data_IF_793726839611
#
_entry.id   IF_793726839611
#
_cell.length_a   1.000
_cell.length_b   1.000
_cell.length_c   1.000
_cell.angle_alpha   90.00
_cell.angle_beta   90.00
_cell.angle_gamma   90.00
#
_symmetry.space_group_name_H-M   'P 1'
#
loop_
_entity.id
_entity.type
_entity.pdbx_description
1 polymer ?
#
# COMPACT_ATOMS: atom_id res chain seq x y z
N UNK A 1 -23.97 45.68 -15.94
CA UNK A 1 -22.57 45.58 -15.16
C UNK A 1 -21.69 45.13 -14.06
N UNK A 2 -22.94 45.06 -13.09
CA UNK A 2 -22.94 44.58 -11.82
C UNK A 2 -23.15 42.64 -11.60
N UNK A 3 -23.77 42.48 -12.77
CA UNK A 3 -23.55 40.99 -12.75
C UNK A 3 -22.36 40.00 -13.54
N UNK A 4 -21.48 41.23 -14.59
CA UNK A 4 -20.23 41.17 -14.55
C UNK A 4 -19.02 40.61 -13.71
N UNK A 5 -19.26 41.46 -12.53
CA UNK A 5 -18.61 41.04 -11.32
C UNK A 5 -18.65 40.20 -10.55
N UNK A 6 -19.54 40.49 -10.09
CA UNK A 6 -19.82 38.92 -9.28
C UNK A 6 -19.33 37.65 -10.01
N UNK A 7 -19.68 37.57 -11.29
CA UNK A 7 -19.59 35.85 -12.04
C UNK A 7 -17.68 35.96 -12.41
N UNK A 8 -17.15 37.15 -12.17
CA UNK A 8 -15.53 37.07 -12.19
C UNK A 8 -15.12 36.30 -10.36
N UNK A 9 -15.69 36.93 -9.71
CA UNK A 9 -15.66 36.79 -8.14
C UNK A 9 -16.12 35.19 -8.08
N UNK A 10 -16.74 34.81 -8.51
CA UNK A 10 -17.68 32.90 -8.29
C UNK A 10 -16.69 32.32 -8.91
N UNK A 11 -16.42 32.68 -10.11
CA UNK A 11 -15.45 31.89 -11.14
C UNK A 11 -13.43 31.87 -10.15
N UNK A 12 -13.34 33.12 -9.83
CA UNK A 12 -11.93 33.15 -8.75
C UNK A 12 -12.27 32.42 -7.40
N UNK A 13 -13.12 32.37 -6.96
CA UNK A 13 -13.16 31.68 -5.23
C UNK A 13 -13.53 29.70 -5.98
N UNK A 14 -13.86 29.83 -6.95
CA UNK A 14 -14.32 28.27 -7.54
C UNK A 14 -12.44 28.03 -7.67
N UNK A 15 -12.11 28.82 -8.68
CA UNK A 15 -10.15 28.41 -8.89
C UNK A 15 -9.54 28.29 -7.70
N UNK A 16 -9.78 28.80 -6.76
CA UNK A 16 -9.16 29.05 -5.46
C UNK A 16 -9.35 27.89 -4.68
N UNK A 17 -10.42 27.75 -4.53
CA UNK A 17 -11.05 26.04 -3.81
C UNK A 17 -10.29 24.98 -4.08
N UNK A 18 -10.30 24.92 -5.46
CA UNK A 18 -10.14 23.70 -6.47
C UNK A 18 -8.41 23.52 -6.35
N UNK A 19 -7.84 24.71 -6.60
CA UNK A 19 -6.24 24.68 -6.67
C UNK A 19 -5.88 24.55 -5.27
N UNK A 20 -6.69 24.68 -4.11
CA UNK A 20 -5.52 24.88 -2.49
C UNK A 20 -6.26 23.45 -2.09
N UNK A 21 -7.67 23.01 -2.51
CA UNK A 21 -8.09 21.77 -1.69
C UNK A 21 -7.48 20.44 -3.04
N UNK A 22 -7.57 20.77 -4.17
CA UNK A 22 -6.99 19.49 -5.11
C UNK A 22 -5.22 19.62 -4.78
N UNK A 23 -4.51 20.72 -4.75
CA UNK A 23 -3.05 20.75 -4.71
C UNK A 23 -2.37 19.95 -3.05
N UNK A 24 -2.98 20.34 -1.96
CA UNK A 24 -3.41 19.90 -0.61
C UNK A 24 -3.16 18.14 -0.84
N UNK A 25 -4.44 17.74 -1.37
CA UNK A 25 -4.22 16.36 -1.48
C UNK A 25 -3.61 15.59 -2.07
N UNK A 26 -2.39 16.31 -3.19
CA UNK A 26 -1.30 16.07 -4.14
C UNK A 26 -0.47 15.97 -3.42
N UNK A 27 -0.06 16.52 -2.50
CA UNK A 27 0.97 16.94 -1.72
C UNK A 27 0.72 15.78 -0.63
N UNK A 28 -0.01 15.24 0.06
CA UNK A 28 -0.32 14.34 0.89
C UNK A 28 -0.44 13.05 0.39
N UNK A 29 -0.64 12.59 -0.65
CA UNK A 29 -0.87 11.72 -1.43
C UNK A 29 0.72 11.79 -1.57
N UNK A 30 2.03 11.89 -2.06
CA UNK A 30 3.06 11.88 -2.49
C UNK A 30 3.80 11.86 -1.03
N UNK A 31 3.30 12.39 0.26
CA UNK A 31 3.93 12.45 1.39
C UNK A 31 3.63 10.77 1.84
N UNK A 32 2.38 10.48 1.45
CA UNK A 32 1.78 8.76 2.04
C UNK A 32 2.61 7.87 1.38
N UNK A 33 2.90 8.27 -0.51
CA UNK A 33 3.77 7.29 -0.82
C UNK A 33 5.15 7.24 -0.67
N UNK A 34 6.30 8.02 -0.32
CA UNK A 34 7.26 8.02 0.20
C UNK A 34 7.52 7.53 1.87
N UNK A 35 6.34 8.12 2.59
CA UNK A 35 6.49 7.41 3.74
C UNK A 35 6.42 5.43 3.69
N UNK A 36 5.06 5.53 3.01
CA UNK A 36 4.54 3.74 2.91
C UNK A 36 5.75 2.96 2.44
N UNK A 37 6.44 3.51 1.18
CA UNK A 37 7.68 2.88 0.00
C UNK A 37 8.72 2.80 1.45
N UNK A 38 9.18 3.70 2.12
CA UNK A 38 10.02 3.81 3.70
C UNK A 38 10.04 2.66 4.72
N UNK A 39 8.17 2.77 4.94
CA UNK A 39 7.81 1.74 5.76
C UNK A 39 7.96 0.16 5.31
N UNK A 40 7.49 0.10 4.32
CA UNK A 40 7.56 -1.36 3.12
C UNK A 40 8.97 -1.61 3.23
N UNK A 41 9.88 -0.90 3.34
CA UNK A 41 11.29 -1.27 3.08
C UNK A 41 12.09 -1.56 4.79
N UNK A 42 11.55 -0.66 5.68
CA UNK A 42 11.99 -1.21 7.37
C UNK A 42 11.10 -2.54 7.32
N UNK A 43 9.62 -2.48 7.22
CA UNK A 43 9.02 -4.03 7.33
C UNK A 43 9.26 -5.44 7.12
N UNK A 44 9.87 -5.08 5.60
CA UNK A 44 10.77 -6.17 4.69
C UNK A 44 11.93 -6.38 6.00
N UNK A 45 13.00 -5.42 6.34
CA UNK A 45 14.13 -6.09 6.90
C UNK A 45 14.15 -6.33 8.23
N UNK A 46 12.96 -6.04 8.78
CA UNK A 46 12.60 -6.56 10.34
C UNK A 46 12.10 -7.77 10.11
N UNK A 47 11.19 -8.07 9.54
CA UNK A 47 11.23 -9.65 9.39
C UNK A 47 11.79 -10.42 8.58
N UNK A 48 12.78 -9.98 7.82
CA UNK A 48 13.71 -10.82 7.31
C UNK A 48 14.73 -10.97 8.52
N UNK A 49 15.20 -10.09 9.00
CA UNK A 49 16.47 -10.04 10.30
C UNK A 49 15.83 -11.03 11.48
N UNK A 50 14.45 -10.74 11.87
CA UNK A 50 13.40 -11.34 12.71
C UNK A 50 13.49 -12.84 12.49
N UNK A 51 13.04 -13.41 11.19
CA UNK A 51 13.12 -14.81 11.12
C UNK A 51 14.35 -15.09 11.18
N UNK A 52 15.10 -14.98 10.05
CA UNK A 52 16.65 -15.57 10.34
C UNK A 52 16.87 -15.49 11.70
N UNK A 53 17.05 -14.77 12.53
CA UNK A 53 17.70 -14.66 14.35
C UNK A 53 16.84 -15.99 14.89
N UNK A 54 15.62 -16.04 14.57
CA UNK A 54 14.77 -16.59 15.54
C UNK A 54 15.68 -18.15 15.08
N UNK A 55 16.52 -18.74 14.13
CA UNK A 55 16.76 -20.17 13.54
C UNK A 55 15.88 -20.80 13.20
N UNK A 56 14.34 -20.71 13.41
CA UNK A 56 13.40 -21.19 12.59
C UNK A 56 13.19 -21.30 11.18
N UNK A 57 13.60 -20.65 10.77
CA UNK A 57 12.87 -20.48 9.02
C UNK A 57 14.35 -20.72 8.58
N UNK A 58 14.39 -20.69 7.03
CA UNK A 58 15.41 -20.57 6.27
C UNK A 58 15.68 -19.47 5.57
N UNK A 59 16.66 -19.07 4.75
CA UNK A 59 16.53 -18.00 3.69
C UNK A 59 15.73 -17.91 3.00
N UNK A 60 15.46 -19.27 2.29
CA UNK A 60 14.80 -18.77 1.40
C UNK A 60 12.90 -18.55 1.79
N UNK A 61 13.08 -19.09 2.58
CA UNK A 61 11.35 -18.72 3.53
C UNK A 61 11.68 -17.70 4.56
N UNK A 62 12.28 -17.19 4.77
CA UNK A 62 12.37 -15.66 5.21
C UNK A 62 12.74 -14.87 4.23
N UNK A 63 13.42 -14.54 3.31
CA UNK A 63 13.10 -13.92 2.42
C UNK A 63 11.94 -13.75 1.26
N UNK A 64 11.00 -15.20 1.48
CA UNK A 64 9.86 -15.31 0.39
C UNK A 64 8.68 -14.45 1.86
N UNK A 65 8.78 -14.71 3.04
CA UNK A 65 7.98 -14.35 3.88
C UNK A 65 8.00 -12.58 4.02
N UNK A 66 9.44 -12.16 3.94
CA UNK A 66 9.40 -10.62 4.10
C UNK A 66 9.69 -9.86 3.06
N UNK A 67 9.66 -10.66 1.78
CA UNK A 67 8.72 -9.59 0.31
C UNK A 67 7.20 -9.85 0.28
N UNK A 68 6.63 -10.60 0.78
CA UNK A 68 4.96 -11.12 0.97
C UNK A 68 4.72 -9.69 1.57
N UNK A 69 5.54 -9.32 2.94
CA UNK A 69 5.29 -8.40 3.80
C UNK A 69 5.53 -6.74 3.51
N UNK A 70 6.56 -6.98 2.26
CA UNK A 70 6.76 -5.65 1.49
C UNK A 70 5.62 -4.98 0.47
N UNK A 71 4.88 -6.52 -0.60
CA UNK A 71 4.09 -6.22 -0.95
C UNK A 71 2.79 -6.05 -0.41
N UNK A 72 2.27 -6.50 0.87
CA UNK A 72 1.32 -5.97 1.71
C UNK A 72 1.13 -3.99 2.33
N UNK A 73 2.50 -3.82 2.73
CA UNK A 73 2.31 -2.66 3.25
C UNK A 73 2.24 -2.08 2.03
N UNK A 74 2.90 -2.37 0.39
CA UNK A 74 2.78 -1.58 -0.72
C UNK A 74 1.60 -1.59 -1.15
N UNK A 75 0.58 -2.65 -1.24
CA UNK A 75 -0.55 -2.75 -1.53
C UNK A 75 -1.51 -1.56 -0.61
N UNK A 76 -1.33 -1.87 0.47
CA UNK A 76 -1.89 -0.26 1.08
C UNK A 76 -1.68 0.97 0.94
N UNK A 77 -0.16 1.07 1.06
CA UNK A 77 -0.01 2.66 0.63
C UNK A 77 -0.72 3.02 -0.94
N UNK A 78 -0.53 1.88 -1.66
CA UNK A 78 -1.36 2.64 -2.86
C UNK A 78 -2.72 2.94 -2.77
N UNK A 79 -3.30 1.76 -1.82
CA UNK A 79 -4.87 2.08 -1.37
C UNK A 79 -5.26 3.18 -1.09
N UNK A 80 -4.58 3.96 0.12
CA UNK A 80 -4.20 5.15 0.87
C UNK A 80 -4.59 6.07 -0.14
N UNK A 81 -3.19 6.19 -1.24
CA UNK A 81 -3.10 7.10 -2.28
C UNK A 81 -4.90 6.93 -2.85
N UNK A 82 -5.00 6.43 -3.36
CA UNK A 82 -6.13 6.46 -4.51
C UNK A 82 -7.37 6.51 -3.70
N UNK A 83 -7.72 6.69 -2.05
CA UNK A 83 -8.55 7.19 -1.36
C UNK A 83 -8.44 8.69 -1.19
N UNK A 84 -7.31 8.98 -1.14
CA UNK A 84 -6.98 10.82 -1.32
C UNK A 84 -7.80 11.42 -2.56
N UNK A 85 -7.48 10.54 -3.76
CA UNK A 85 -8.64 11.39 -4.48
C UNK A 85 -9.86 10.99 -4.95
N UNK A 86 -10.69 9.98 -3.43
CA UNK A 86 -11.96 9.71 -3.84
C UNK A 86 -12.31 8.33 -4.22
N UNK A 87 -11.45 7.22 -4.97
CA UNK A 87 -11.46 6.22 -5.38
C UNK A 87 -12.05 5.67 -4.23
N UNK A 88 -13.08 4.55 -4.55
CA UNK A 88 -12.99 3.90 -3.84
C UNK A 88 -12.65 2.63 -3.68
N UNK A 89 -12.11 2.25 -2.32
CA UNK A 89 -11.03 1.30 -2.74
C UNK A 89 -11.66 -0.39 -2.10
N UNK A 90 -13.11 -0.38 -1.69
CA UNK A 90 -13.38 -1.47 -1.20
C UNK A 90 -13.46 -2.49 -2.15
N UNK A 91 -14.09 -2.08 -2.99
CA UNK A 91 -13.97 -2.96 -4.38
C UNK A 91 -12.33 -3.72 -4.36
N UNK A 92 -11.36 -2.52 -4.66
CA UNK A 92 -9.97 -3.40 -4.86
C UNK A 92 -9.24 -3.99 -3.61
N UNK A 93 -9.98 -3.98 -2.30
CA UNK A 93 -9.67 -4.53 -0.96
C UNK A 93 -9.75 -5.97 -1.17
N UNK A 94 -11.07 -5.83 -1.74
CA UNK A 94 -11.81 -7.30 -2.09
C UNK A 94 -10.93 -8.50 -3.13
N UNK A 95 -10.68 -7.85 -3.78
CA UNK A 95 -10.05 -8.45 -5.21
C UNK A 95 -8.75 -8.96 -4.76
N UNK A 96 -7.84 -8.18 -4.03
CA UNK A 96 -6.59 -8.14 -3.52
C UNK A 96 -7.10 -9.39 -2.42
N UNK A 97 -7.87 -9.61 -1.57
CA UNK A 97 -8.47 -10.40 -0.77
C UNK A 97 -8.56 -11.82 -1.69
N UNK A 98 -9.25 -11.75 -2.31
CA UNK A 98 -8.97 -13.06 -3.12
C UNK A 98 -8.06 -13.59 -4.01
N UNK A 99 -7.44 -12.55 -4.79
CA UNK A 99 -6.16 -13.10 -4.90
C UNK A 99 -4.81 -13.24 -4.22
N UNK A 100 -4.98 -13.22 -2.65
CA UNK A 100 -4.18 -13.20 -1.72
C UNK A 100 -4.70 -14.65 -0.92
N UNK A 101 -5.93 -14.87 -0.88
CA UNK A 101 -5.99 -16.07 -0.83
C UNK A 101 -6.07 -17.59 -2.42
N UNK A 102 -5.91 -16.97 -3.42
CA UNK A 102 -5.47 -17.93 -4.62
C UNK A 102 -3.56 -17.82 -4.28
N UNK A 103 -3.27 -16.99 -4.55
CA UNK A 103 -1.60 -16.83 -3.67
C UNK A 103 -1.42 -18.02 -3.13
N UNK A 104 -1.84 -17.72 -1.76
CA UNK A 104 -2.06 -18.87 -0.49
C UNK A 104 -2.29 -20.30 -0.84
N UNK A 105 -3.37 -21.01 -1.07
CA UNK A 105 -3.62 -21.87 -1.82
C UNK A 105 -2.84 -22.33 -2.61
N UNK A 106 -2.17 -21.80 -3.93
CA UNK A 106 -0.93 -22.11 -4.68
C UNK A 106 -0.09 -22.60 -4.21
N UNK A 107 0.35 -21.49 -2.97
CA UNK A 107 2.10 -21.61 -2.09
C UNK A 107 1.73 -23.41 -0.97
N UNK A 108 0.56 -23.08 -0.49
CA UNK A 108 0.07 -24.53 0.20
C UNK A 108 1.06 -25.22 0.63
N UNK A 109 1.19 -26.14 -1.41
CA UNK A 109 2.17 -27.30 -1.15
C UNK A 109 3.63 -27.01 -0.78
N UNK A 110 4.27 -25.91 -1.79
CA UNK A 110 5.86 -25.44 -1.45
C UNK A 110 5.85 -25.19 -0.17
N UNK A 111 5.12 -24.69 0.61
CA UNK A 111 5.59 -23.67 2.25
C UNK A 111 5.30 -25.13 3.11
N UNK A 112 4.79 -26.05 2.93
CA UNK A 112 3.97 -27.75 3.40
C UNK A 112 5.54 -28.42 3.24
N UNK A 113 6.03 -28.11 2.23
CA UNK A 113 7.12 -29.17 2.12
C UNK A 113 8.72 -28.50 2.62
N UNK A 114 8.70 -27.14 2.51
CA UNK A 114 9.66 -26.19 3.26
C UNK A 114 9.45 -26.82 4.77
N UNK A 115 8.02 -26.51 5.42
CA UNK A 115 8.28 -26.88 6.89
C UNK A 115 8.39 -28.05 7.06
N UNK A 116 8.13 -28.93 6.31
CA UNK A 116 8.84 -30.79 6.76
C UNK A 116 9.87 -30.89 6.97
N UNK A 117 11.15 -29.93 5.56
CA UNK A 117 12.40 -29.86 5.72
C UNK A 117 12.84 -29.48 7.21
N UNK A 118 12.63 -28.15 7.98
CA UNK A 118 13.11 -27.37 8.93
C UNK A 118 13.25 -28.36 10.12
N UNK A 119 11.97 -29.55 10.29
CA UNK A 119 11.46 -30.39 11.11
C UNK A 119 12.57 -31.71 11.49
N UNK A 120 13.38 -32.13 10.40
CA UNK A 120 14.08 -32.90 10.27
C UNK A 120 15.68 -32.70 10.29
#
# INVERSE_FOLDING_TARGET
MEDMTTTIEETTQMVVDIVTVYGLQVVAAIVILIVGFWFAGIARRKVLSGLLKSGKADEMLAGFLSTMVKYLVVAVTVLAVLNKFGVETTSLVAVLGAAGLAIGLALQGTLSNVAAGVML
#
